data_IF_682221553125
#
_entry.id   IF_682221553125
#
_cell.length_a   1.000
_cell.length_b   1.000
_cell.length_c   1.000
_cell.angle_alpha   90.00
_cell.angle_beta   90.00
_cell.angle_gamma   90.00
#
_symmetry.space_group_name_H-M   'P 1'
#
loop_
_entity.id
_entity.type
_entity.pdbx_description
1 polymer ?
#
# COMPACT_ATOMS: atom_id res chain seq x y z
N UNK A 1 11.98 8.05 12.35
CA UNK A 1 11.84 7.55 11.69
C UNK A 1 11.49 6.49 12.22
N UNK A 2 10.94 6.69 12.65
CA UNK A 2 11.03 5.73 12.26
C UNK A 2 10.77 5.37 12.43
N UNK A 3 9.80 5.56 12.89
CA UNK A 3 10.10 4.98 12.97
C UNK A 3 10.57 3.47 12.79
N UNK A 4 11.10 3.42 13.54
CA UNK A 4 11.03 2.40 14.00
C UNK A 4 10.97 1.45 13.07
N UNK A 5 10.16 1.00 13.25
CA UNK A 5 10.68 0.38 12.09
C UNK A 5 10.57 1.12 11.26
N UNK A 6 11.15 0.71 10.96
CA UNK A 6 11.07 0.87 10.03
C UNK A 6 10.84 1.02 8.64
N UNK A 7 10.60 2.07 8.03
CA UNK A 7 9.28 1.81 7.20
C UNK A 7 10.23 1.67 6.01
N UNK A 8 11.61 1.10 5.71
CA UNK A 8 11.91 0.42 4.54
C UNK A 8 12.53 -0.90 4.86
N UNK A 9 12.04 -1.80 6.09
CA UNK A 9 11.89 -2.79 6.54
C UNK A 9 10.02 -3.98 6.14
N UNK A 10 10.34 -4.45 5.95
CA UNK A 10 9.02 -5.29 5.80
C UNK A 10 8.33 -5.73 6.84
N UNK A 11 7.36 -5.62 6.98
CA UNK A 11 6.79 -6.28 8.20
C UNK A 11 6.43 -7.98 8.19
N UNK A 12 6.33 -8.22 6.73
CA UNK A 12 6.37 -9.17 6.75
C UNK A 12 7.64 -9.97 5.46
N UNK A 13 8.84 -10.30 5.15
CA UNK A 13 9.93 -10.37 4.33
C UNK A 13 9.55 -11.37 2.91
N UNK A 14 8.30 -11.51 2.69
CA UNK A 14 7.68 -12.69 2.14
C UNK A 14 6.01 -12.21 1.08
N UNK A 15 5.93 -12.57 0.34
CA UNK A 15 4.19 -12.64 -0.19
C UNK A 15 3.56 -13.38 0.66
N UNK A 16 2.94 -13.44 0.86
CA UNK A 16 1.50 -14.13 1.61
C UNK A 16 -0.10 -13.54 1.34
N UNK A 17 -0.70 -14.39 1.33
CA UNK A 17 -2.10 -13.72 0.96
C UNK A 17 -3.19 -12.97 2.53
N UNK A 18 -3.75 -12.12 1.85
CA UNK A 18 -4.53 -11.78 3.15
C UNK A 18 -5.99 -12.71 3.49
N UNK A 19 -5.17 -13.02 4.52
CA UNK A 19 -6.97 -13.69 5.18
C UNK A 19 -7.67 -13.47 5.66
N UNK A 20 -8.00 -12.35 6.28
CA UNK A 20 -8.90 -11.98 6.58
C UNK A 20 -9.04 -10.44 6.72
N UNK A 21 -10.09 -9.20 6.39
CA UNK A 21 -9.80 -7.93 6.60
C UNK A 21 -11.14 -7.41 7.53
N UNK A 22 -11.11 -6.90 7.53
CA UNK A 22 -12.56 -5.61 8.83
C UNK A 22 -11.59 -5.07 10.01
N UNK A 23 -12.57 -4.17 10.67
CA UNK A 23 -12.23 -3.98 11.69
C UNK A 23 -11.34 -2.99 12.22
N UNK A 24 -10.84 -2.53 10.65
CA UNK A 24 -9.47 -1.47 10.76
C UNK A 24 -7.71 -1.88 10.36
N UNK A 25 -8.31 -3.44 10.12
CA UNK A 25 -7.11 -3.92 9.90
C UNK A 25 -7.08 -5.44 9.37
N UNK A 26 -6.12 -6.00 9.16
CA UNK A 26 -5.76 -7.33 8.53
C UNK A 26 -5.04 -8.54 9.16
N UNK A 27 -5.31 -9.69 8.35
CA UNK A 27 -4.92 -10.72 9.00
C UNK A 27 -3.97 -11.52 8.27
N UNK A 28 -2.46 -12.18 8.35
CA UNK A 28 -1.80 -12.85 6.98
C UNK A 28 -0.62 -13.19 7.72
N UNK A 29 -0.16 -14.47 7.05
CA UNK A 29 0.89 -15.15 7.43
C UNK A 29 1.05 -15.29 9.29
N UNK A 30 -0.51 -15.45 9.54
CA UNK A 30 -0.06 -15.76 11.15
C UNK A 30 0.17 -14.42 12.25
N UNK A 31 -0.28 -13.66 11.23
CA UNK A 31 -0.25 -12.33 12.15
C UNK A 31 -1.12 -11.47 11.63
N UNK A 32 -1.50 -10.50 12.93
CA UNK A 32 -2.65 -9.32 12.81
C UNK A 32 -1.84 -7.94 12.91
N UNK A 33 -2.70 -6.91 11.79
CA UNK A 33 -1.65 -6.12 11.63
C UNK A 33 -3.27 -4.47 11.96
N UNK A 34 -3.34 -3.86 12.54
CA UNK A 34 -3.85 -2.73 12.22
C UNK A 34 -3.86 -1.51 11.49
N UNK A 35 -4.24 -0.83 10.70
CA UNK A 35 -4.06 0.02 9.62
C UNK A 35 -3.86 -0.30 8.28
N UNK A 36 -2.98 0.10 7.58
CA UNK A 36 -2.74 0.09 5.74
C UNK A 36 -1.67 -0.61 5.84
N UNK A 37 -1.64 -1.24 4.43
CA UNK A 37 -0.42 -2.51 4.07
C UNK A 37 -0.13 -1.93 3.00
N UNK A 38 0.36 -2.03 2.86
CA UNK A 38 1.54 -2.07 0.99
C UNK A 38 2.10 -3.59 0.88
N UNK A 39 1.19 -4.67 -0.08
CA UNK A 39 1.90 -5.69 -0.65
C UNK A 39 2.55 -5.68 -1.53
N UNK A 40 4.05 -6.09 -1.52
CA UNK A 40 4.77 -6.28 -2.92
C UNK A 40 5.40 -7.69 -3.06
N UNK A 41 4.96 -8.43 -4.37
CA UNK A 41 5.74 -9.46 -4.52
C UNK A 41 6.70 -10.04 -3.93
N UNK A 42 7.64 -9.04 -3.23
CA UNK A 42 8.58 -10.27 -1.77
C UNK A 42 8.63 -9.57 -0.52
N UNK A 43 7.18 -9.24 -0.45
CA UNK A 43 6.80 -8.74 1.45
C UNK A 43 5.56 -7.97 1.60
N UNK A 44 5.25 -7.83 2.71
CA UNK A 44 4.33 -6.56 3.00
C UNK A 44 4.92 -5.90 4.09
N UNK A 45 4.41 -4.30 3.72
CA UNK A 45 4.85 -3.62 4.52
C UNK A 45 3.62 -2.85 5.25
N UNK A 46 3.61 -2.49 6.90
CA UNK A 46 2.65 -1.46 7.02
C UNK A 46 3.04 0.00 6.36
N UNK A 47 1.42 0.81 6.20
CA UNK A 47 1.73 1.47 5.11
C UNK A 47 1.02 2.97 5.97
N UNK A 48 1.88 3.78 6.30
CA UNK A 48 1.62 5.10 7.29
C UNK A 48 0.11 5.61 6.75
N UNK A 49 -0.45 5.67 6.46
CA UNK A 49 -1.59 6.31 5.52
C UNK A 49 -3.04 5.74 6.00
N UNK A 50 -3.98 6.33 7.21
CA UNK A 50 -4.87 6.32 7.92
C UNK A 50 -6.47 6.06 6.83
N UNK A 51 -6.41 7.06 5.80
CA UNK A 51 -7.30 6.90 5.13
C UNK A 51 -7.27 7.46 4.03
N UNK A 52 -7.94 7.54 2.74
CA UNK A 52 -7.80 8.18 1.56
C UNK A 52 -7.94 9.54 1.60
N UNK A 53 -8.17 10.47 2.61
CA UNK A 53 -7.95 12.03 2.62
C UNK A 53 -6.46 12.24 2.52
N UNK A 54 -5.73 11.58 3.35
CA UNK A 54 -3.70 10.97 3.77
C UNK A 54 -3.18 10.53 2.39
N UNK A 55 -3.92 9.95 1.12
CA UNK A 55 -3.51 9.88 0.17
C UNK A 55 -2.79 10.52 -0.56
N UNK A 56 -1.25 10.68 -0.70
CA UNK A 56 -0.64 12.08 -1.64
C UNK A 56 0.27 11.06 -2.36
N UNK A 57 0.84 11.62 -3.34
CA UNK A 57 2.18 11.45 -3.91
C UNK A 57 2.95 10.62 -3.27
N UNK A 58 3.26 11.16 -2.57
CA UNK A 58 4.58 10.84 -1.25
C UNK A 58 4.18 9.79 -0.36
N UNK A 59 2.86 9.23 -0.20
CA UNK A 59 2.78 8.51 0.36
C UNK A 59 2.53 6.89 -0.53
N UNK A 60 2.73 7.46 -1.88
CA UNK A 60 2.75 6.33 -3.22
C UNK A 60 4.04 5.90 -3.38
N UNK A 61 4.71 6.99 -2.83
CA UNK A 61 6.14 6.69 -3.54
C UNK A 61 7.07 5.40 -3.48
N UNK A 62 6.54 4.52 -2.54
CA UNK A 62 7.22 3.20 -2.52
C UNK A 62 6.45 2.41 -3.61
N UNK A 63 5.01 2.45 -4.07
CA UNK A 63 4.96 1.95 -5.35
C UNK A 63 5.28 2.46 -6.57
N UNK A 64 5.57 3.79 -7.02
CA UNK A 64 6.13 4.39 -7.72
C UNK A 64 7.99 3.99 -7.86
N UNK A 65 8.49 3.83 -6.99
CA UNK A 65 9.84 3.34 -7.14
C UNK A 65 9.77 1.58 -7.63
N UNK A 66 8.97 0.75 -7.59
CA UNK A 66 9.12 -0.64 -7.68
C UNK A 66 8.10 -0.20 -9.08
N UNK A 67 7.60 0.93 -9.61
CA UNK A 67 6.61 0.49 -10.80
C UNK A 67 7.07 -0.60 -11.94
N UNK A 68 8.19 -0.71 -12.12
CA UNK A 68 9.31 -1.18 -13.13
C UNK A 68 9.13 -2.99 -13.01
N UNK A 69 8.42 -3.46 -11.69
CA UNK A 69 8.66 -4.80 -11.27
C UNK A 69 6.80 -5.08 -11.34
N UNK A 70 5.78 -4.10 -11.74
CA UNK A 70 4.96 -4.56 -11.32
C UNK A 70 4.03 -4.20 -12.19
N UNK A 71 2.78 -5.32 -12.50
CA UNK A 71 2.06 -4.97 -13.71
C UNK A 71 1.16 -3.91 -13.44
N UNK A 72 0.71 -4.20 -12.62
CA UNK A 72 -0.49 -3.27 -11.80
C UNK A 72 -0.07 -3.21 -10.32
N UNK A 73 -0.97 -2.13 -10.00
CA UNK A 73 -1.56 -1.76 -8.60
C UNK A 73 -2.82 -1.54 -8.37
N UNK A 74 -3.57 -2.66 -6.97
CA UNK A 74 -4.68 -2.44 -6.59
C UNK A 74 -4.79 -1.49 -5.47
N UNK A 75 -5.71 -0.41 -5.49
CA UNK A 75 -5.90 0.63 -3.90
C UNK A 75 -6.85 0.13 -3.64
N UNK A 76 -6.99 -0.39 -2.41
CA UNK A 76 -8.41 -0.38 -1.72
C UNK A 76 -8.65 0.90 -0.95
N UNK A 77 -9.62 1.38 -1.06
CA UNK A 77 -9.83 2.96 -0.55
C UNK A 77 -11.02 2.46 0.36
N UNK A 78 -11.47 1.21 1.15
CA UNK A 78 -12.41 1.20 2.13
C UNK A 78 -14.18 1.08 1.48
N UNK A 79 -14.81 1.37 2.30
CA UNK A 79 -15.96 0.82 2.21
C UNK A 79 -17.18 1.87 1.07
N UNK A 80 -16.24 3.09 1.06
CA UNK A 80 -16.77 4.31 0.59
C UNK A 80 -16.32 4.31 -1.25
N UNK A 81 -17.12 4.59 -2.31
CA UNK A 81 -16.28 5.36 -3.30
C UNK A 81 -15.08 6.01 -3.15
N UNK A 82 -14.61 6.04 -3.88
CA UNK A 82 -13.54 7.31 -4.03
C UNK A 82 -12.64 7.13 -5.15
N UNK A 83 -12.60 8.29 -6.04
CA UNK A 83 -12.21 8.86 -7.60
C UNK A 83 -11.00 9.48 -6.72
N UNK A 84 -9.75 8.40 -7.88
CA UNK A 84 -8.39 8.87 -7.39
C UNK A 84 -8.02 10.41 -8.06
N UNK A 85 -7.55 11.37 -7.49
CA UNK A 85 -7.25 12.99 -7.42
C UNK A 85 -6.25 12.84 -8.81
N UNK A 86 -6.34 13.56 -9.76
CA UNK A 86 -5.87 14.15 -11.33
C UNK A 86 -4.17 14.19 -11.08
N UNK A 87 -3.56 14.97 -10.13
CA UNK A 87 -2.41 14.86 -9.78
C UNK A 87 -1.78 13.55 -9.31
N UNK A 88 -2.35 12.45 -8.56
CA UNK A 88 -2.19 11.31 -8.13
C UNK A 88 -2.24 10.36 -9.26
N UNK A 89 -3.50 10.22 -9.98
CA UNK A 89 -3.86 9.52 -11.02
C UNK A 89 -2.47 10.16 -12.05
N UNK A 90 -1.76 11.02 -12.92
CA UNK A 90 -1.13 11.74 -13.95
C UNK A 90 0.14 11.02 -13.61
N UNK A 91 0.66 11.14 -12.04
CA UNK A 91 1.80 10.23 -11.36
C UNK A 91 2.05 8.87 -12.19
N UNK A 92 0.60 8.25 -11.86
CA UNK A 92 0.64 7.02 -11.96
C UNK A 92 1.04 6.59 -13.60
N UNK A 93 0.47 7.47 -14.22
CA UNK A 93 0.64 7.30 -16.00
C UNK A 93 2.37 7.96 -16.08
N UNK A 94 2.67 8.69 -15.38
CA UNK A 94 3.95 8.86 -15.72
C UNK A 94 5.29 7.73 -15.64
N UNK A 95 4.74 6.95 -14.44
CA UNK A 95 5.43 5.68 -14.24
C UNK A 95 4.74 4.13 -15.09
N UNK A 96 4.28 4.55 -15.93
CA UNK A 96 3.24 3.56 -16.79
C UNK A 96 2.76 2.32 -15.95
N UNK A 97 2.44 2.77 -15.14
CA UNK A 97 1.64 1.81 -13.89
C UNK A 97 0.27 1.79 -13.55
N UNK A 98 -0.40 1.03 -13.99
CA UNK A 98 -1.77 0.90 -14.26
C UNK A 98 -2.31 0.57 -12.79
N UNK A 99 -3.56 1.35 -11.99
CA UNK A 99 -3.92 1.35 -10.80
C UNK A 99 -5.38 1.06 -10.98
#
# INVERSE_FOLDING_TARGET
MALGGRADAPHLPRPAPIDAYGDGGFRFGGMSHRGSLLCFPDGIWAWPVPDVTHLTEAALSPAFERAADLDFFLLGVGRNPWILPEDVRRKFREYALSV
#
